data_IF_626399818615
#
_entry.id   IF_626399818615
#
_cell.length_a   1.000
_cell.length_b   1.000
_cell.length_c   1.000
_cell.angle_alpha   90.00
_cell.angle_beta   90.00
_cell.angle_gamma   90.00
#
_symmetry.space_group_name_H-M   'P 1'
#
loop_
_entity.id
_entity.type
_entity.pdbx_description
1 polymer ?
#
# COMPACT_ATOMS: atom_id res chain seq x y z
N UNK A 1 -24.91 -14.32 16.80
CA UNK A 1 -24.64 -13.35 15.68
C UNK A 1 -25.23 -14.29 14.30
N UNK A 2 -25.66 -13.39 13.26
CA UNK A 2 -26.47 -13.98 11.84
C UNK A 2 -24.95 -14.66 11.14
N UNK A 3 -25.31 -15.71 10.42
CA UNK A 3 -24.09 -15.90 9.79
C UNK A 3 -23.74 -15.13 8.35
N UNK A 4 -24.69 -13.75 8.49
CA UNK A 4 -24.54 -12.84 7.34
C UNK A 4 -23.23 -11.78 8.19
N UNK A 5 -23.33 -11.61 9.48
CA UNK A 5 -23.05 -10.73 10.00
C UNK A 5 -21.60 -11.16 10.29
N UNK A 6 -21.54 -12.29 10.93
CA UNK A 6 -19.96 -13.43 11.10
C UNK A 6 -18.88 -13.03 9.63
N UNK A 7 -19.66 -13.40 8.60
CA UNK A 7 -18.91 -13.52 6.85
C UNK A 7 -18.32 -11.66 7.02
N UNK A 8 -19.23 -11.02 7.04
CA UNK A 8 -18.85 -9.36 7.01
C UNK A 8 -17.94 -9.22 8.15
N UNK A 9 -18.11 -9.50 9.37
CA UNK A 9 -16.63 -9.40 10.11
C UNK A 9 -15.59 -9.66 9.46
N UNK A 10 -15.70 -10.84 9.08
CA UNK A 10 -14.73 -11.60 8.41
C UNK A 10 -13.86 -11.02 7.35
N UNK A 11 -14.53 -10.71 6.65
CA UNK A 11 -14.07 -9.75 5.11
C UNK A 11 -13.51 -8.73 5.66
N UNK A 12 -14.06 -7.93 6.69
CA UNK A 12 -13.35 -6.45 7.14
C UNK A 12 -12.39 -6.41 7.88
N UNK A 13 -12.28 -7.43 8.58
CA UNK A 13 -10.67 -8.15 9.51
C UNK A 13 -10.00 -8.37 8.33
N UNK A 14 -9.85 -9.12 7.15
CA UNK A 14 -9.15 -9.52 6.54
C UNK A 14 -8.41 -8.49 5.70
N UNK A 15 -9.17 -7.68 5.50
CA UNK A 15 -8.95 -6.33 4.16
C UNK A 15 -8.12 -5.38 5.48
N UNK A 16 -9.03 -5.12 6.57
CA UNK A 16 -8.24 -4.55 7.53
C UNK A 16 -6.79 -5.06 7.78
N UNK A 17 -6.66 -6.24 8.12
CA UNK A 17 -5.51 -6.57 8.12
C UNK A 17 -4.66 -6.67 7.17
N UNK A 18 -4.48 -6.97 5.51
CA UNK A 18 -3.81 -6.29 4.39
C UNK A 18 -3.37 -5.08 4.64
N UNK A 19 -4.40 -3.97 4.53
CA UNK A 19 -4.00 -2.66 4.61
C UNK A 19 -3.00 -2.58 5.76
N UNK A 20 -3.11 -3.01 7.20
CA UNK A 20 -2.28 -2.76 8.30
C UNK A 20 -0.60 -3.16 8.08
N UNK A 21 -0.50 -4.00 7.28
CA UNK A 21 0.93 -4.73 6.84
C UNK A 21 1.09 -4.39 5.60
N UNK A 22 0.44 -3.82 4.69
CA UNK A 22 0.61 -3.34 3.31
C UNK A 22 1.17 -1.73 3.31
N UNK A 23 0.25 -1.04 3.91
CA UNK A 23 0.62 0.14 3.88
C UNK A 23 1.90 0.96 4.74
N UNK A 24 2.22 0.07 5.97
CA UNK A 24 3.94 0.66 6.36
C UNK A 24 5.08 -0.19 5.19
N UNK A 25 4.41 -0.92 4.58
CA UNK A 25 5.57 -2.07 3.70
C UNK A 25 6.07 -0.99 2.71
N UNK A 26 4.43 -0.31 1.80
CA UNK A 26 4.78 0.07 0.40
C UNK A 26 4.93 1.52 0.58
N UNK A 27 4.42 2.01 1.43
CA UNK A 27 3.87 3.35 1.65
C UNK A 27 5.32 3.92 2.29
N UNK A 28 5.78 3.28 3.16
CA UNK A 28 7.74 3.91 3.52
C UNK A 28 7.96 3.70 2.20
N UNK A 29 8.35 3.00 1.30
CA UNK A 29 8.86 3.39 -0.21
C UNK A 29 9.19 3.42 -0.75
N UNK A 30 7.35 4.61 -0.42
CA UNK A 30 7.54 5.56 -1.02
C UNK A 30 7.21 6.80 -1.02
N UNK A 31 7.27 7.03 0.77
CA UNK A 31 7.52 8.30 1.01
C UNK A 31 9.39 8.63 1.72
N UNK A 32 10.19 7.64 1.34
CA UNK A 32 11.56 7.58 1.60
C UNK A 32 12.41 8.40 0.86
N UNK A 33 13.35 8.94 0.69
CA UNK A 33 14.30 9.47 -0.52
C UNK A 33 14.82 8.36 -1.09
N UNK A 34 15.29 8.93 -2.44
CA UNK A 34 15.69 7.86 -3.71
C UNK A 34 17.32 7.40 -3.05
N UNK A 35 17.99 7.91 -1.55
CA UNK A 35 19.36 7.24 -1.27
C UNK A 35 18.95 6.51 -0.59
N UNK A 36 17.83 5.57 0.27
CA UNK A 36 17.29 4.52 0.74
C UNK A 36 17.97 3.32 0.08
N UNK A 37 18.03 2.14 0.65
CA UNK A 37 18.68 0.70 0.13
C UNK A 37 17.61 0.07 -0.83
N UNK A 38 16.32 0.51 -1.10
CA UNK A 38 15.11 -0.11 -1.38
C UNK A 38 14.99 0.09 -2.62
N UNK A 39 15.35 1.64 -3.15
CA UNK A 39 15.68 2.19 -4.51
C UNK A 39 16.19 1.37 -5.63
N UNK A 40 16.96 0.61 -5.46
CA UNK A 40 17.83 -0.60 -5.90
C UNK A 40 17.52 -1.28 -6.39
N UNK A 41 16.30 -2.16 -5.26
CA UNK A 41 15.44 -3.41 -5.39
C UNK A 41 14.39 -2.69 -6.47
N UNK A 42 13.57 -1.97 -6.41
CA UNK A 42 12.72 -1.53 -7.16
C UNK A 42 13.21 -1.44 -9.09
N UNK A 43 14.06 -0.67 -9.11
CA UNK A 43 15.23 0.06 -10.23
C UNK A 43 15.48 -1.66 -10.97
N UNK A 44 16.08 -2.56 -10.02
CA UNK A 44 17.07 -3.97 -10.35
C UNK A 44 15.35 -4.65 -10.70
N UNK A 45 14.16 -4.67 -10.74
CA UNK A 45 13.04 -5.61 -10.97
C UNK A 45 12.74 -4.55 -11.94
N UNK A 46 12.02 -3.55 -12.18
CA UNK A 46 12.01 -3.16 -13.65
C UNK A 46 13.28 -3.21 -14.54
N UNK A 47 14.56 -3.45 -14.32
CA UNK A 47 15.53 -3.95 -15.04
C UNK A 47 15.57 -4.97 -16.04
N UNK A 48 15.58 -5.74 -14.62
CA UNK A 48 15.32 -7.01 -15.14
C UNK A 48 13.94 -8.00 -15.92
N UNK A 49 12.99 -7.04 -15.51
CA UNK A 49 11.98 -7.56 -16.49
C UNK A 49 11.41 -6.91 -17.75
N UNK A 50 12.58 -6.05 -18.12
CA UNK A 50 12.68 -5.83 -19.71
C UNK A 50 11.42 -5.19 -19.98
N UNK A 51 10.85 -4.83 -19.17
CA UNK A 51 9.60 -3.73 -19.79
C UNK A 51 9.99 -2.30 -20.42
N UNK A 52 9.48 -2.13 -21.81
CA UNK A 52 9.98 -0.95 -22.37
C UNK A 52 9.31 0.32 -22.08
N UNK A 53 9.89 1.39 -21.50
CA UNK A 53 9.94 2.41 -20.91
C UNK A 53 8.73 3.17 -21.59
N UNK A 54 8.42 2.56 -22.70
CA UNK A 54 7.16 3.42 -23.66
C UNK A 54 6.09 3.30 -23.33
N UNK A 55 5.58 2.59 -22.30
CA UNK A 55 4.10 1.80 -21.96
C UNK A 55 3.69 3.04 -20.75
N UNK A 56 3.74 4.06 -20.83
CA UNK A 56 2.85 4.73 -19.61
C UNK A 56 3.08 4.94 -18.39
N UNK A 57 4.13 3.98 -17.97
CA UNK A 57 4.52 3.87 -16.44
C UNK A 57 4.94 4.82 -15.91
N UNK A 58 4.08 5.80 -15.58
CA UNK A 58 4.03 7.27 -14.94
C UNK A 58 4.21 6.96 -13.18
N UNK A 59 3.63 5.56 -13.09
CA UNK A 59 3.78 5.42 -11.08
C UNK A 59 5.58 4.56 -11.28
N UNK A 60 6.07 4.43 -12.35
CA UNK A 60 6.99 3.85 -11.81
C UNK A 60 8.24 4.90 -12.49
N UNK A 61 8.65 5.44 -13.27
CA UNK A 61 9.53 6.23 -14.09
C UNK A 61 9.26 7.70 -12.96
N UNK A 62 8.36 8.11 -12.93
CA UNK A 62 8.63 9.51 -11.85
C UNK A 62 7.39 9.18 -10.91
N UNK A 63 7.61 9.31 -9.01
CA UNK A 63 6.56 9.16 -8.30
C UNK A 63 5.88 10.40 -8.52
N UNK A 64 4.57 10.38 -9.17
CA UNK A 64 3.90 11.93 -9.17
C UNK A 64 3.61 11.99 -8.17
N UNK A 65 3.43 13.61 -8.03
CA UNK A 65 2.64 14.23 -6.88
C UNK A 65 1.56 14.21 -6.22
N UNK A 66 0.66 13.80 -7.49
CA UNK A 66 -0.39 13.11 -7.01
C UNK A 66 -0.70 11.83 -6.31
N UNK A 67 0.17 10.41 -6.23
CA UNK A 67 -0.02 9.32 -6.17
C UNK A 67 0.91 9.48 -4.63
N UNK A 68 1.86 10.55 -4.41
CA UNK A 68 2.18 11.47 -3.11
C UNK A 68 0.93 11.49 -2.08
N UNK A 69 0.37 11.86 -2.92
CA UNK A 69 -1.34 12.65 -2.24
C UNK A 69 -1.89 11.63 -1.49
N UNK A 70 -1.93 10.95 -2.62
CA UNK A 70 -2.89 9.67 -1.82
C UNK A 70 -2.59 8.59 -0.75
N UNK A 71 -0.66 8.56 -0.84
CA UNK A 71 -0.52 7.70 0.18
C UNK A 71 -0.59 8.86 1.28
N UNK A 72 -0.89 9.76 1.12
CA UNK A 72 -0.76 10.42 2.60
C UNK A 72 -2.45 10.32 3.33
N UNK A 73 -3.53 10.44 2.14
CA UNK A 73 -4.95 10.32 2.31
C UNK A 73 -5.04 8.95 3.15
N UNK A 74 -4.26 7.85 2.42
CA UNK A 74 -4.01 6.05 2.85
C UNK A 74 -3.42 6.02 4.39
N UNK A 75 -2.47 6.83 4.80
CA UNK A 75 -1.77 6.56 5.77
C UNK A 75 -2.49 7.70 7.34
N UNK A 76 -3.55 8.31 6.70
CA UNK A 76 -3.69 9.23 7.83
C UNK A 76 -5.42 8.70 7.85
N UNK A 77 -6.18 8.18 6.91
CA UNK A 77 -7.51 7.74 7.26
C UNK A 77 -7.48 6.49 7.55
N UNK A 78 -7.28 5.61 6.11
CA UNK A 78 -7.28 4.45 5.90
C UNK A 78 -6.58 3.40 6.85
N UNK A 79 -5.52 3.43 7.43
CA UNK A 79 -4.68 2.91 7.71
C UNK A 79 -5.00 2.99 9.14
N UNK A 80 -5.20 4.47 10.59
CA UNK A 80 -5.75 4.19 11.48
C UNK A 80 -7.19 3.18 11.46
N UNK A 81 -8.01 3.15 10.77
CA UNK A 81 -9.54 3.11 10.55
C UNK A 81 -9.08 1.58 10.71
N UNK A 82 -8.26 1.00 9.91
CA UNK A 82 -8.31 -0.79 9.52
C UNK A 82 -7.56 -1.18 10.95
N UNK A 83 -6.44 -0.27 11.24
CA UNK A 83 -6.09 -0.99 12.94
C UNK A 83 -7.29 -0.96 13.88
N UNK A 84 -7.69 0.01 13.84
CA UNK A 84 -9.21 0.03 14.67
C UNK A 84 -10.25 -0.66 14.45
N UNK A 85 -10.40 -1.27 13.56
CA UNK A 85 -11.21 -2.31 13.23
C UNK A 85 -10.68 -3.65 13.29
N UNK A 86 -9.27 -3.78 13.53
CA UNK A 86 -8.76 -5.00 13.73
C UNK A 86 -8.90 -5.38 15.14
N UNK A 87 -8.80 -3.81 15.82
CA UNK A 87 -8.81 -4.12 17.53
C UNK A 87 -10.18 -4.17 17.87
N UNK A 88 -11.13 -3.67 17.06
CA UNK A 88 -12.52 -3.71 17.43
C UNK A 88 -13.57 -5.11 17.48
N UNK A 89 -12.92 -5.57 16.27
CA UNK A 89 -13.44 -7.16 16.02
C UNK A 89 -12.73 -7.99 16.44
N UNK A 90 -11.98 -8.37 16.99
CA UNK A 90 -10.85 -9.11 18.56
C UNK A 90 -11.52 -9.03 19.68
#
# INVERSE_FOLDING_TARGET
MGAITLLLDTIVFIFSLVIAITTPLLDSQSCLPSHSLTSSLRLSWIRRNGTPISTGDYLVTEKPRFFVGLIWVEVFFLWPLCVANLYGIV
#
